data_IF_901726649348
#
_entry.id   IF_901726649348
#
_cell.length_a   1.000
_cell.length_b   1.000
_cell.length_c   1.000
_cell.angle_alpha   90.00
_cell.angle_beta   90.00
_cell.angle_gamma   90.00
#
_symmetry.space_group_name_H-M   'P 1'
#
loop_
_entity.id
_entity.type
_entity.pdbx_description
1 polymer ?
#
# COMPACT_ATOMS: atom_id res chain seq x y z
N UNK A 1 -10.59 7.37 14.50
CA UNK A 1 -10.61 8.67 14.62
C UNK A 1 -10.87 8.68 12.99
N UNK A 2 -11.04 10.08 12.90
CA UNK A 2 -11.72 10.74 11.29
C UNK A 2 -10.77 10.48 10.25
N UNK A 3 -10.35 10.20 9.53
CA UNK A 3 -9.60 10.03 8.42
C UNK A 3 -9.51 11.57 7.98
N UNK A 4 -10.38 12.37 7.95
CA UNK A 4 -10.10 13.68 7.21
C UNK A 4 -9.70 14.60 8.67
N UNK A 5 -9.67 13.94 9.40
CA UNK A 5 -9.15 15.29 10.78
C UNK A 5 -7.51 14.65 11.18
N UNK A 6 -6.40 13.86 9.98
CA UNK A 6 -5.34 13.23 10.54
C UNK A 6 -4.49 13.68 9.38
N UNK A 7 -3.27 14.30 9.42
CA UNK A 7 -2.66 14.21 8.45
C UNK A 7 -0.79 13.24 8.84
N UNK A 8 -0.21 13.15 7.85
CA UNK A 8 1.04 12.43 7.81
C UNK A 8 2.51 13.38 8.14
N UNK A 9 2.19 14.72 8.57
CA UNK A 9 2.99 15.66 9.16
C UNK A 9 4.19 14.95 10.61
N UNK A 10 3.05 13.79 11.11
CA UNK A 10 3.89 13.20 12.63
C UNK A 10 4.70 11.86 11.67
N UNK A 11 4.72 11.72 10.55
CA UNK A 11 6.11 11.24 10.28
C UNK A 11 7.37 11.29 10.26
N UNK A 12 7.50 12.90 9.80
CA UNK A 12 9.11 13.02 9.18
C UNK A 12 10.04 12.90 10.40
N UNK A 13 10.14 13.11 12.06
CA UNK A 13 10.82 12.44 12.82
C UNK A 13 11.38 10.85 12.32
N UNK A 14 10.40 10.35 12.38
CA UNK A 14 10.62 8.79 12.19
C UNK A 14 11.63 8.87 10.66
N UNK A 15 10.80 9.35 9.12
CA UNK A 15 11.44 9.31 7.99
C UNK A 15 13.46 9.61 8.05
N UNK A 16 13.20 10.68 9.02
CA UNK A 16 14.60 10.88 9.02
C UNK A 16 15.60 10.15 9.91
N UNK A 17 14.92 9.12 10.48
CA UNK A 17 15.85 7.87 11.09
C UNK A 17 15.91 7.06 10.58
N UNK A 18 14.96 6.90 9.55
CA UNK A 18 15.16 5.15 8.79
C UNK A 18 15.45 5.21 7.52
N UNK A 19 15.91 4.21 6.72
CA UNK A 19 16.63 4.77 5.37
C UNK A 19 14.80 3.43 4.54
N UNK A 20 14.42 3.29 4.98
CA UNK A 20 13.15 2.47 4.47
C UNK A 20 11.90 2.70 5.28
N UNK A 21 10.81 2.73 3.99
CA UNK A 21 9.69 3.06 4.90
C UNK A 21 8.57 2.32 3.86
N UNK A 22 7.90 1.37 5.24
CA UNK A 22 6.30 0.44 4.54
C UNK A 22 5.68 1.37 4.65
N UNK A 23 4.65 0.96 3.45
CA UNK A 23 3.82 2.60 3.26
C UNK A 23 2.00 1.51 3.23
N UNK A 24 1.95 0.35 4.14
CA UNK A 24 0.63 -0.85 4.00
C UNK A 24 -0.25 0.15 5.54
N UNK A 25 -1.18 0.13 5.57
CA UNK A 25 -2.05 -0.39 7.22
C UNK A 25 -2.39 1.43 7.85
N UNK A 26 -2.26 2.09 6.82
CA UNK A 26 -2.13 3.54 6.99
C UNK A 26 -4.00 4.41 6.96
N UNK A 27 -4.40 5.15 8.28
CA UNK A 27 -5.40 5.90 8.05
C UNK A 27 -5.77 7.16 7.11
N UNK A 28 -4.26 7.46 6.83
CA UNK A 28 -4.23 9.14 6.22
C UNK A 28 -4.93 8.97 4.75
N UNK A 29 -5.66 10.18 4.30
CA UNK A 29 -5.75 10.39 3.32
C UNK A 29 -5.56 11.84 2.61
N UNK A 30 -4.26 12.36 3.05
CA UNK A 30 -4.17 13.85 3.43
C UNK A 30 -2.81 14.01 1.56
N UNK A 31 -3.14 12.44 1.00
CA UNK A 31 -1.69 12.66 0.13
C UNK A 31 -0.05 13.22 0.07
N UNK A 32 -0.07 13.00 1.78
CA UNK A 32 1.25 13.90 2.45
C UNK A 32 1.32 15.34 2.23
N UNK A 33 0.64 15.71 2.75
CA UNK A 33 0.46 17.58 2.61
C UNK A 33 1.04 18.17 4.32
N UNK A 34 0.61 17.09 5.21
CA UNK A 34 1.04 17.30 6.46
C UNK A 34 2.56 17.19 6.96
N UNK A 35 3.19 16.51 6.15
CA UNK A 35 4.50 16.09 5.60
C UNK A 35 5.17 17.72 4.78
N UNK A 36 4.58 17.34 3.77
CA UNK A 36 4.94 18.72 2.84
C UNK A 36 5.13 20.09 3.88
N UNK A 37 3.98 20.17 4.45
CA UNK A 37 3.82 21.45 5.54
C UNK A 37 5.25 21.60 6.64
N UNK A 38 5.45 20.24 6.83
CA UNK A 38 6.49 20.38 7.99
C UNK A 38 7.74 20.47 7.50
N UNK A 39 8.15 19.94 5.76
CA UNK A 39 9.38 20.01 5.27
C UNK A 39 9.02 21.43 4.27
N UNK A 40 8.39 22.75 5.24
CA UNK A 40 8.19 23.95 4.31
C UNK A 40 7.68 24.30 3.40
N UNK A 41 6.43 23.54 2.89
CA UNK A 41 5.68 24.17 2.03
C UNK A 41 4.44 24.89 2.96
N UNK A 42 3.75 25.63 2.49
CA UNK A 42 2.95 26.74 3.03
C UNK A 42 1.47 26.70 2.69
N UNK A 43 0.58 26.16 3.47
CA UNK A 43 -0.48 26.03 2.81
C UNK A 43 -1.60 27.41 3.04
N UNK A 44 -2.26 28.12 2.48
CA UNK A 44 -2.73 29.38 3.01
C UNK A 44 -4.35 29.51 2.25
N UNK A 45 -4.94 29.77 3.32
CA UNK A 45 -6.42 30.52 2.89
C UNK A 45 -6.52 31.34 3.70
N UNK A 46 -7.28 32.03 2.83
CA UNK A 46 -7.59 33.90 2.23
C UNK A 46 -6.27 34.67 3.41
N UNK A 47 -5.20 34.47 3.02
CA UNK A 47 -3.65 34.99 3.06
C UNK A 47 -3.47 34.64 4.74
N UNK A 48 -3.88 33.87 5.01
CA UNK A 48 -3.33 33.28 6.35
C UNK A 48 -3.15 31.69 6.53
N UNK A 49 -1.75 31.21 7.00
CA UNK A 49 -0.76 29.72 6.88
C UNK A 49 -1.91 28.68 7.92
N UNK A 50 -1.70 27.79 7.12
CA UNK A 50 -2.61 26.29 8.02
C UNK A 50 -1.08 25.72 8.35
N UNK A 51 -1.10 25.59 9.61
CA UNK A 51 0.18 25.19 10.37
C UNK A 51 -0.03 23.69 10.23
N UNK A 52 -1.35 22.90 10.46
CA UNK A 52 -1.01 21.55 10.50
C UNK A 52 -2.61 21.13 9.80
N UNK A 53 -1.93 21.55 8.18
CA UNK A 53 -3.46 21.42 7.08
C UNK A 53 -3.37 19.39 7.42
N UNK A 54 -4.83 19.33 7.33
CA UNK A 54 -5.75 18.11 7.25
C UNK A 54 -6.70 18.28 6.13
N UNK A 55 -7.16 16.85 5.47
CA UNK A 55 -7.87 16.66 4.53
C UNK A 55 -9.47 17.59 4.76
N UNK A 56 -9.79 17.87 5.67
CA UNK A 56 -11.35 18.44 5.88
C UNK A 56 -10.87 20.66 5.43
N UNK A 57 -9.47 20.82 5.62
CA UNK A 57 -9.11 21.85 5.00
C UNK A 57 -8.91 21.69 3.84
N UNK A 58 -8.61 21.30 2.81
CA UNK A 58 -8.74 21.20 1.53
C UNK A 58 -9.50 22.39 0.85
N UNK A 59 -10.74 22.69 1.10
CA UNK A 59 -11.77 23.33 0.25
C UNK A 59 -11.17 24.67 0.32
N UNK A 60 -10.70 24.83 1.78
CA UNK A 60 -10.19 26.33 2.07
C UNK A 60 -8.74 26.77 1.59
N UNK A 61 -7.95 25.70 1.09
CA UNK A 61 -6.70 26.04 0.64
C UNK A 61 -7.19 26.92 -0.87
N UNK A 62 -6.27 28.06 -0.93
CA UNK A 62 -6.26 29.02 -2.32
C UNK A 62 -5.19 29.16 -2.75
N UNK A 63 -3.93 28.90 -1.91
CA UNK A 63 -2.54 29.03 -2.54
C UNK A 63 -2.03 28.00 -1.50
N UNK A 64 -0.68 28.18 -2.24
CA UNK A 64 0.61 27.34 -1.71
C UNK A 64 1.88 28.07 -2.03
N UNK A 65 2.89 27.93 -0.67
CA UNK A 65 4.11 28.65 -1.28
C UNK A 65 5.46 27.66 -1.20
N UNK A 66 6.55 27.73 -1.22
CA UNK A 66 7.51 27.07 -0.79
C UNK A 66 8.90 27.64 -0.40
N UNK A 67 8.23 28.10 1.07
CA UNK A 67 8.95 29.36 1.55
C UNK A 67 10.70 28.85 2.38
N UNK A 68 10.43 27.44 2.67
CA UNK A 68 12.23 26.80 3.09
C UNK A 68 11.77 25.13 3.09
N UNK A 69 11.50 25.12 2.11
CA UNK A 69 11.32 23.70 1.12
C UNK A 69 12.61 22.79 1.15
N UNK A 70 12.77 21.98 1.76
CA UNK A 70 14.07 20.97 1.41
C UNK A 70 13.18 19.50 1.08
N UNK A 71 13.69 19.34 -0.18
CA UNK A 71 13.41 17.48 -0.59
C UNK A 71 14.85 16.90 -0.14
N UNK A 72 15.59 16.95 0.97
CA UNK A 72 16.70 15.58 1.47
C UNK A 72 16.13 14.79 2.03
N UNK A 73 15.20 13.96 2.03
CA UNK A 73 14.97 12.87 2.21
C UNK A 73 15.52 11.04 1.37
N UNK A 74 16.77 11.01 1.83
CA UNK A 74 17.23 9.74 1.40
C UNK A 74 16.46 8.44 1.62
N UNK A 75 15.36 7.94 1.38
CA UNK A 75 13.94 7.14 1.66
C UNK A 75 13.70 6.09 0.54
N UNK A 76 13.82 5.08 0.86
CA UNK A 76 13.34 4.02 -0.21
C UNK A 76 12.03 3.59 0.16
N UNK A 77 11.18 3.41 -0.78
CA UNK A 77 9.27 3.52 -0.37
C UNK A 77 9.16 1.90 -0.59
N UNK A 78 8.73 1.36 0.48
CA UNK A 78 8.05 -0.01 0.16
C UNK A 78 6.79 -0.05 -0.52
N UNK A 79 6.15 -0.66 -1.58
CA UNK A 79 4.61 -0.76 -1.36
C UNK A 79 4.35 -1.83 -2.35
N UNK A 80 3.38 -2.06 -2.04
CA UNK A 80 2.76 -3.38 -3.03
C UNK A 80 1.71 -3.57 -3.74
N UNK A 81 0.90 -2.33 -3.65
CA UNK A 81 -0.02 -1.51 -4.22
C UNK A 81 0.06 -0.45 -5.56
N UNK A 82 -0.28 -1.25 -6.81
CA UNK A 82 -0.09 -0.52 -8.31
C UNK A 82 -1.51 0.56 -8.20
N UNK A 83 -1.98 0.46 -7.30
CA UNK A 83 -3.45 1.63 -7.29
C UNK A 83 -2.68 3.34 -7.55
N UNK A 84 -2.68 3.79 -8.60
CA UNK A 84 -2.91 5.22 -8.57
C UNK A 84 -3.47 5.97 -7.50
N UNK A 85 -3.03 7.11 -7.56
CA UNK A 85 -3.38 8.50 -6.41
C UNK A 85 -4.86 9.07 -7.08
N UNK A 86 -5.12 9.12 -8.21
CA UNK A 86 -6.24 9.48 -8.91
C UNK A 86 -7.00 8.63 -10.34
N UNK A 87 -7.54 9.30 -11.30
CA UNK A 87 -7.80 8.25 -12.18
C UNK A 87 -8.78 7.33 -11.80
N UNK A 88 -9.12 6.22 -12.91
CA UNK A 88 -10.00 5.23 -12.71
C UNK A 88 -9.56 3.98 -11.61
N UNK A 89 -9.96 4.04 -10.96
CA UNK A 89 -9.74 2.63 -9.58
C UNK A 89 -8.74 3.52 -8.82
N UNK A 90 -8.94 4.90 -8.58
CA UNK A 90 -7.91 5.49 -7.65
C UNK A 90 -7.81 4.99 -6.19
N UNK A 91 -6.62 5.02 -5.53
CA UNK A 91 -6.88 4.41 -4.25
C UNK A 91 -7.75 5.00 -3.39
N UNK A 92 -8.57 6.10 -3.46
CA UNK A 92 -9.16 6.63 -3.01
C UNK A 92 -11.12 6.19 -3.22
N UNK A 93 -11.06 5.38 -3.82
CA UNK A 93 -12.14 4.51 -4.78
C UNK A 93 -12.21 3.13 -4.10
N UNK A 94 -10.69 2.60 -4.18
CA UNK A 94 -10.35 1.15 -2.84
C UNK A 94 -10.56 1.19 -1.85
N UNK A 95 -9.76 2.03 -1.33
CA UNK A 95 -9.02 2.22 -0.10
C UNK A 95 -9.77 3.14 0.82
N UNK A 96 -11.01 4.29 0.26
CA UNK A 96 -11.59 5.46 0.59
C UNK A 96 -12.89 4.82 1.73
N UNK A 97 -13.51 3.72 1.13
CA UNK A 97 -14.34 3.04 2.10
C UNK A 97 -14.00 2.35 3.35
N UNK A 98 -12.98 1.50 3.59
CA UNK A 98 -12.15 1.09 4.74
C UNK A 98 -11.32 2.24 5.81
N UNK A 99 -11.55 3.65 5.07
CA UNK A 99 -10.95 4.55 6.16
C UNK A 99 -11.97 5.23 6.16
N UNK A 100 -13.22 4.92 6.30
CA UNK A 100 -14.36 5.51 7.00
C UNK A 100 -15.38 7.21 5.87
N UNK A 101 -14.75 6.86 4.61
CA UNK A 101 -15.00 7.62 3.82
C UNK A 101 -16.57 6.97 3.00
N UNK A 102 -18.01 8.42 2.79
CA UNK A 102 -18.73 7.94 2.12
C UNK A 102 -18.26 8.31 0.46
N UNK A 103 -19.06 7.34 -0.08
CA UNK A 103 -19.03 7.65 -2.14
C UNK A 103 -18.62 9.22 -2.40
N UNK A 104 -19.79 9.74 -1.76
CA UNK A 104 -19.56 11.18 -1.88
C UNK A 104 -18.66 12.11 -1.40
N UNK A 105 -18.26 11.91 -0.28
CA UNK A 105 -16.85 12.27 0.12
C UNK A 105 -15.95 12.26 -0.53
N UNK A 106 -15.63 11.06 -1.29
CA UNK A 106 -14.36 10.35 -1.97
C UNK A 106 -14.43 10.89 -3.37
N UNK A 107 -15.90 11.23 -4.09
CA UNK A 107 -15.50 12.32 -5.16
C UNK A 107 -15.11 13.91 -4.55
N UNK A 108 -15.54 14.34 -3.67
CA UNK A 108 -15.37 15.34 -3.31
C UNK A 108 -13.88 15.79 -3.16
N UNK A 109 -13.41 14.80 -2.31
CA UNK A 109 -12.51 14.55 -2.17
C UNK A 109 -10.99 14.88 -3.42
N UNK A 110 -11.34 13.81 -4.52
CA UNK A 110 -10.67 13.57 -5.47
C UNK A 110 -10.40 14.81 -6.15
N UNK A 111 -11.69 15.69 -6.20
CA UNK A 111 -11.11 16.93 -6.70
C UNK A 111 -10.44 17.91 -5.92
N UNK A 112 -10.65 17.78 -4.52
CA UNK A 112 -9.81 19.02 -3.53
C UNK A 112 -8.44 18.10 -4.03
N UNK A 113 -7.94 17.23 -4.13
CA UNK A 113 -6.68 16.38 -4.40
C UNK A 113 -6.15 17.32 -5.79
N UNK A 114 -6.90 16.92 -6.26
CA UNK A 114 -6.46 17.04 -7.87
C UNK A 114 -6.09 18.68 -7.96
N UNK A 115 -7.10 19.35 -7.65
CA UNK A 115 -6.85 20.98 -7.21
C UNK A 115 -5.30 21.41 -6.65
N UNK A 116 -4.89 20.89 -5.44
CA UNK A 116 -4.44 20.92 -4.68
C UNK A 116 -2.75 20.37 -5.40
N UNK A 117 -2.99 19.24 -6.01
CA UNK A 117 -1.83 19.16 -6.88
C UNK A 117 -1.28 19.80 -8.19
N UNK A 118 -2.60 20.54 -8.61
CA UNK A 118 -2.12 21.39 -9.61
C UNK A 118 -1.62 22.61 -8.74
N UNK A 119 -1.97 22.85 -7.40
CA UNK A 119 -1.35 24.41 -7.28
C UNK A 119 0.36 24.10 -6.71
N UNK A 120 0.22 22.74 -6.13
CA UNK A 120 1.71 22.60 -6.10
C UNK A 120 2.65 22.49 -7.13
N UNK A 121 2.11 21.42 -7.63
CA UNK A 121 2.96 21.13 -9.36
C UNK A 121 3.15 22.92 -9.70
N UNK A 122 2.21 23.51 -9.70
CA UNK A 122 2.58 25.18 -10.12
C UNK A 122 3.82 26.04 -9.64
N UNK A 123 3.58 25.85 -8.17
CA UNK A 123 4.78 26.38 -7.14
C UNK A 123 6.10 25.80 -7.26
N UNK A 124 6.38 24.39 -7.26
CA UNK A 124 7.33 23.46 -7.68
C UNK A 124 8.16 23.39 -8.71
N UNK A 125 6.95 23.57 -9.86
CA UNK A 125 7.73 23.44 -11.84
C UNK A 125 8.06 21.72 -11.92
N UNK A 126 7.51 20.64 -11.25
CA UNK A 126 7.66 19.44 -11.21
C UNK A 126 7.05 18.88 -12.52
N UNK A 127 6.07 19.24 -12.90
CA UNK A 127 5.02 18.05 -13.67
C UNK A 127 4.95 17.11 -13.36
N UNK A 128 3.87 17.22 -11.93
CA UNK A 128 3.14 15.58 -11.42
C UNK A 128 1.86 15.04 -12.11
N UNK A 129 2.39 13.87 -12.01
CA UNK A 129 1.13 13.10 -12.45
C UNK A 129 0.37 12.03 -11.53
N UNK A 130 -0.41 12.47 -11.05
CA UNK A 130 -1.21 11.43 -10.06
C UNK A 130 -2.19 10.53 -10.66
N UNK A 131 -1.75 9.97 -11.72
CA UNK A 131 -2.38 9.00 -12.39
C UNK A 131 -1.41 7.92 -12.42
N UNK A 132 0.02 7.89 -11.90
CA UNK A 132 1.03 7.28 -12.11
C UNK A 132 1.06 6.23 -10.95
N UNK A 133 1.33 4.73 -11.53
CA UNK A 133 0.96 3.13 -10.62
C UNK A 133 1.62 3.60 -9.43
N UNK A 134 1.39 2.83 -8.05
CA UNK A 134 2.36 3.36 -6.78
C UNK A 134 2.33 4.42 -6.36
N UNK A 135 0.99 5.43 -6.75
CA UNK A 135 1.07 6.57 -6.15
C UNK A 135 0.05 6.51 -5.47
N UNK A 136 -0.94 5.74 -5.01
CA UNK A 136 -2.18 5.72 -4.35
C UNK A 136 -2.11 5.28 -3.15
N UNK A 137 -0.97 4.55 -2.42
CA UNK A 137 -0.64 3.86 -1.19
C UNK A 137 -0.34 4.55 -0.38
N UNK A 138 -0.84 4.39 1.20
CA UNK A 138 -0.79 5.12 1.67
C UNK A 138 -1.75 6.40 1.86
N UNK A 139 -2.75 6.21 1.36
CA UNK A 139 -3.55 7.15 0.95
C UNK A 139 -2.99 8.44 0.34
N UNK A 140 -1.90 8.44 -0.85
CA UNK A 140 -1.31 9.16 -1.41
C UNK A 140 0.04 9.65 -1.09
N UNK A 141 0.17 9.00 0.27
CA UNK A 141 1.55 9.56 0.97
C UNK A 141 2.90 8.96 -0.49
N UNK A 142 2.51 7.99 -1.05
CA UNK A 142 3.47 7.79 -1.67
C UNK A 142 3.49 8.38 -3.21
N UNK A 143 2.87 9.53 -3.63
CA UNK A 143 2.80 10.18 -4.72
C UNK A 143 3.47 11.43 -4.26
N UNK A 144 3.87 11.67 -3.01
CA UNK A 144 4.07 12.94 -2.40
C UNK A 144 6.01 12.64 -2.43
N UNK A 145 6.33 11.25 -1.95
CA UNK A 145 7.57 10.97 -1.67
C UNK A 145 8.03 10.67 -2.91
N UNK A 146 7.37 9.86 -3.66
CA UNK A 146 7.91 9.49 -4.82
C UNK A 146 8.28 11.04 -6.06
N UNK A 147 6.80 11.92 -6.16
CA UNK A 147 7.27 12.85 -7.61
C UNK A 147 7.35 14.38 -6.92
N UNK A 148 7.43 14.56 -5.48
CA UNK A 148 7.66 15.92 -4.88
C UNK A 148 8.79 15.88 -4.16
N UNK A 149 9.55 14.65 -3.26
CA UNK A 149 10.45 14.55 -2.77
C UNK A 149 11.41 13.74 -3.50
N UNK A 150 11.37 12.71 -4.36
CA UNK A 150 12.31 12.00 -5.20
C UNK A 150 12.94 10.50 -4.60
N UNK A 151 11.80 10.06 -3.91
CA UNK A 151 12.08 8.58 -2.82
C UNK A 151 11.77 7.54 -3.94
N UNK A 152 12.72 6.75 -3.74
CA UNK A 152 12.50 5.52 -4.64
C UNK A 152 11.50 4.66 -4.18
N UNK A 153 10.72 4.09 -5.57
CA UNK A 153 9.57 3.39 -5.07
C UNK A 153 10.22 1.74 -5.48
N UNK A 154 9.85 0.75 -4.36
CA UNK A 154 10.61 -0.29 -4.91
C UNK A 154 9.24 -1.58 -4.33
N UNK A 155 8.84 -2.73 -4.90
CA UNK A 155 8.24 -3.42 -4.10
C UNK A 155 8.45 -3.83 -2.63
N UNK A 156 7.95 -4.00 -1.84
CA UNK A 156 8.27 -4.29 -0.40
C UNK A 156 8.31 -6.19 -0.39
N UNK A 157 7.37 -7.16 -1.69
CA UNK A 157 7.83 -8.40 -1.43
C UNK A 157 9.08 -8.38 -2.05
N UNK A 158 9.89 -8.05 -3.45
CA UNK A 158 11.19 -7.99 -3.66
C UNK A 158 12.09 -7.59 -3.01
N UNK A 159 11.73 -6.53 -2.32
CA UNK A 159 13.17 -5.72 -1.47
C UNK A 159 13.06 -7.06 -0.38
N UNK A 160 11.62 -7.63 0.40
CA UNK A 160 12.15 -8.82 1.34
C UNK A 160 12.77 -9.98 0.94
N UNK A 161 12.19 -10.45 0.08
CA UNK A 161 12.97 -11.73 -0.63
C UNK A 161 13.89 -11.28 -1.00
N UNK A 162 14.73 -10.19 -1.31
CA UNK A 162 16.37 -10.17 -1.69
C UNK A 162 16.95 -9.74 -0.75
N UNK A 163 16.62 -9.08 0.53
CA UNK A 163 17.07 -8.57 1.66
C UNK A 163 17.73 -10.15 2.84
N UNK A 164 16.57 -10.69 2.38
CA UNK A 164 16.72 -12.22 3.55
C UNK A 164 17.47 -13.04 2.28
N UNK A 165 17.84 -13.18 1.22
CA UNK A 165 18.54 -14.24 0.38
C UNK A 165 17.16 -15.04 0.25
N UNK A 166 15.93 -15.00 0.59
CA UNK A 166 14.79 -15.97 0.48
C UNK A 166 14.59 -17.09 -0.73
N UNK A 167 14.96 -16.53 -2.03
CA UNK A 167 15.06 -17.92 -3.07
C UNK A 167 16.47 -18.77 -3.17
N UNK A 168 17.63 -18.54 -2.46
CA UNK A 168 18.56 -19.24 -2.03
C UNK A 168 18.34 -20.43 -1.06
N UNK A 169 17.55 -19.45 -0.24
CA UNK A 169 16.88 -20.30 0.83
C UNK A 169 16.21 -21.66 0.57
N UNK A 170 15.03 -21.28 -0.45
CA UNK A 170 13.88 -22.18 -0.91
C UNK A 170 14.55 -23.05 -2.00
N UNK A 171 15.78 -23.22 -2.56
CA UNK A 171 16.76 -23.81 -3.28
C UNK A 171 16.65 -25.42 -2.50
N UNK A 172 16.77 -25.45 -1.54
CA UNK A 172 17.28 -26.72 -0.58
C UNK A 172 15.97 -27.33 -0.10
N UNK A 173 14.71 -26.86 -0.25
CA UNK A 173 13.12 -27.76 -0.10
C UNK A 173 12.47 -28.28 -1.58
N UNK A 174 12.10 -29.16 -1.42
CA UNK A 174 11.62 -29.88 -2.11
C UNK A 174 9.71 -29.50 -2.26
N UNK A 175 9.16 -29.06 -0.75
CA UNK A 175 7.57 -29.12 -0.63
C UNK A 175 7.58 -27.48 -0.37
N UNK A 176 7.15 -26.71 -0.50
CA UNK A 176 6.52 -25.57 -0.26
C UNK A 176 5.13 -24.92 0.47
N UNK A 177 5.03 -25.14 1.28
CA UNK A 177 3.53 -24.90 2.39
C UNK A 177 2.78 -23.22 2.08
N UNK A 178 2.47 -22.82 0.85
CA UNK A 178 1.87 -21.35 0.62
C UNK A 178 0.58 -21.00 1.44
N UNK A 179 0.66 -20.21 2.37
CA UNK A 179 -0.44 -19.91 3.32
C UNK A 179 -1.23 -18.59 3.25
N UNK A 180 -2.31 -17.95 2.74
CA UNK A 180 -3.33 -17.03 2.66
C UNK A 180 -4.23 -17.37 3.04
N UNK A 181 -4.94 -15.53 3.96
CA UNK A 181 -6.84 -15.84 4.07
C UNK A 181 -7.67 -16.16 3.08
N UNK A 182 -7.48 -15.76 1.37
CA UNK A 182 -7.74 -16.02 0.10
C UNK A 182 -6.40 -16.03 -0.78
N UNK A 183 -6.60 -16.71 -1.11
CA UNK A 183 -5.79 -16.86 -2.69
C UNK A 183 -6.56 -16.48 -4.32
N UNK A 184 -6.45 -15.29 -4.87
CA UNK A 184 -7.33 -15.13 -5.91
C UNK A 184 -5.97 -14.61 -7.06
N UNK A 185 -6.07 -13.85 -7.78
CA UNK A 185 -5.25 -12.89 -8.98
C UNK A 185 -4.68 -12.41 -8.07
N UNK A 186 -5.27 -11.87 -7.07
CA UNK A 186 -4.46 -10.31 -6.78
C UNK A 186 -3.18 -11.08 -5.74
N UNK A 187 -3.08 -12.50 -5.41
CA UNK A 187 -2.12 -12.88 -4.86
C UNK A 187 -0.71 -12.84 -5.34
N UNK A 188 -1.17 -13.20 -7.04
CA UNK A 188 -0.19 -13.18 -7.86
C UNK A 188 0.79 -11.66 -8.54
N UNK A 189 0.25 -10.48 -7.91
CA UNK A 189 0.17 -9.62 -8.70
C UNK A 189 1.20 -8.27 -7.70
N UNK A 190 2.41 -9.21 -7.18
CA UNK A 190 2.97 -8.24 -6.71
C UNK A 190 3.48 -8.89 -5.27
N UNK A 191 2.79 -9.31 -4.44
CA UNK A 191 2.57 -9.60 -3.23
C UNK A 191 3.55 -11.34 -3.25
N UNK A 192 4.23 -11.45 -1.67
CA UNK A 192 4.97 -12.18 -1.36
C UNK A 192 4.93 -13.53 -2.27
N UNK A 193 3.40 -13.70 -1.47
CA UNK A 193 3.43 -14.99 -2.37
C UNK A 193 3.33 -15.73 -3.64
N UNK A 194 2.80 -14.37 -4.09
CA UNK A 194 2.97 -14.50 -6.05
C UNK A 194 4.47 -14.69 -6.55
N UNK A 195 5.62 -13.34 -5.93
CA UNK A 195 6.63 -13.75 -5.96
C UNK A 195 7.61 -14.99 -6.04
N UNK A 196 7.44 -15.85 -4.59
CA UNK A 196 7.18 -17.46 -4.72
C UNK A 196 7.62 -17.92 -5.15
N UNK A 197 5.93 -17.83 -5.81
CA UNK A 197 5.35 -19.52 -6.58
C UNK A 197 6.36 -18.94 -7.95
N UNK A 198 6.55 -18.24 -8.53
CA UNK A 198 7.61 -17.87 -9.39
C UNK A 198 8.79 -18.77 -9.93
N UNK A 199 9.56 -18.32 -8.42
CA UNK A 199 10.68 -19.16 -8.24
C UNK A 199 11.15 -20.50 -7.97
N UNK A 200 10.02 -20.96 -7.03
CA UNK A 200 9.52 -22.13 -6.18
C UNK A 200 9.66 -23.42 -6.61
N UNK A 201 10.63 -24.38 -7.07
CA UNK A 201 10.40 -25.09 -7.97
C UNK A 201 9.74 -26.94 -7.65
N UNK A 202 9.89 -27.07 -6.50
CA UNK A 202 9.15 -28.03 -5.74
C UNK A 202 7.69 -27.78 -5.52
N UNK A 203 7.34 -28.90 -4.88
CA UNK A 203 5.70 -29.43 -5.23
C UNK A 203 5.19 -27.88 -4.23
N UNK A 204 4.11 -27.41 -4.67
CA UNK A 204 3.33 -26.51 -3.99
C UNK A 204 2.39 -26.77 -3.35
N UNK A 205 1.83 -26.77 -2.67
CA UNK A 205 0.79 -27.21 -1.35
C UNK A 205 0.04 -25.59 -1.00
N UNK A 206 -1.32 -24.88 -0.84
CA UNK A 206 -1.62 -24.26 -0.38
C UNK A 206 -2.50 -24.65 0.59
N UNK A 207 -2.15 -24.03 1.65
CA UNK A 207 -3.12 -24.21 3.05
C UNK A 207 -3.26 -22.59 3.33
N UNK A 208 -5.07 -22.75 3.40
CA UNK A 208 -5.16 -21.40 4.23
C UNK A 208 -7.09 -21.28 4.29
N UNK A 209 -7.53 -19.69 4.60
CA UNK A 209 -8.60 -19.57 4.08
C UNK A 209 -9.34 -20.15 2.93
N UNK A 210 -9.34 -19.99 1.99
CA UNK A 210 -10.16 -20.07 0.70
C UNK A 210 -9.23 -19.72 -0.64
N UNK A 211 -9.29 -20.55 -1.51
CA UNK A 211 -8.80 -20.86 -2.99
C UNK A 211 -9.57 -20.14 -3.92
N UNK A 212 -9.80 -19.66 -4.14
CA UNK A 212 -10.43 -18.43 -5.56
C UNK A 212 -9.68 -18.26 -7.13
N UNK A 213 -8.56 -18.71 -6.92
CA UNK A 213 -7.77 -18.28 -8.39
C UNK A 213 -8.23 -19.09 -9.22
N UNK A 214 -8.38 -18.41 -10.12
CA UNK A 214 -8.82 -19.66 -11.70
C UNK A 214 -8.35 -20.55 -12.28
N UNK A 215 -6.48 -20.43 -12.23
CA UNK A 215 -5.69 -20.86 -12.43
C UNK A 215 -6.01 -21.98 -11.24
N UNK A 216 -6.32 -23.54 -11.69
CA UNK A 216 -6.15 -24.66 -10.69
C UNK A 216 -4.63 -25.15 -10.65
N UNK A 217 -3.65 -25.30 -11.60
CA UNK A 217 -2.61 -25.55 -11.71
C UNK A 217 -1.35 -24.60 -11.23
N UNK A 218 -1.88 -23.92 -10.16
CA UNK A 218 -0.44 -23.39 -9.48
C UNK A 218 -0.30 -23.96 -8.06
N UNK A 219 -0.95 -25.05 -7.86
CA UNK A 219 -0.47 -25.70 -6.88
C UNK A 219 -0.53 -27.10 -6.98
N UNK A 220 0.33 -28.05 -6.22
CA UNK A 220 -0.03 -29.57 -6.29
C UNK A 220 -1.14 -30.34 -5.69
N UNK A 221 -1.61 -29.11 -4.72
CA UNK A 221 -2.87 -29.65 -4.31
C UNK A 221 -3.31 -28.39 -3.25
N UNK A 222 -4.56 -28.22 -2.43
CA UNK A 222 -4.77 -27.21 -2.14
C UNK A 222 -6.19 -27.40 -0.79
N UNK A 223 -5.90 -26.97 0.06
CA UNK A 223 -6.31 -27.27 1.32
C UNK A 223 -6.92 -26.16 2.25
N UNK A 224 -8.37 -26.21 2.42
CA UNK A 224 -9.00 -24.91 2.82
C UNK A 224 -10.05 -25.11 3.50
N UNK A 225 -9.98 -24.25 4.42
CA UNK A 225 -11.00 -23.89 5.84
C UNK A 225 -12.44 -24.12 5.43
N UNK A 226 -13.16 -23.63 4.10
CA UNK A 226 -14.23 -23.55 3.54
C UNK A 226 -15.08 -22.07 3.95
N UNK A 227 -15.95 -22.37 4.10
CA UNK A 227 -17.04 -21.56 4.60
C UNK A 227 -17.66 -21.09 6.04
N UNK A 228 -16.89 -22.26 6.56
CA UNK A 228 -17.14 -22.06 8.47
C UNK A 228 -16.06 -21.52 8.31
N UNK A 229 -14.62 -21.31 7.94
CA UNK A 229 -13.34 -21.01 8.13
C UNK A 229 -13.18 -19.46 8.89
N UNK A 230 -14.45 -18.73 8.52
CA UNK A 230 -14.17 -17.08 8.83
C UNK A 230 -14.82 -17.22 10.58
N UNK A 231 -16.01 -18.19 11.06
CA UNK A 231 -16.69 -18.40 12.13
C UNK A 231 -15.75 -19.35 13.26
N UNK A 232 -15.53 -20.20 12.44
CA UNK A 232 -14.42 -20.78 13.43
C UNK A 232 -13.28 -21.05 12.83
N UNK A 233 -12.28 -20.51 12.91
CA UNK A 233 -10.66 -20.44 11.94
C UNK A 233 -9.88 -21.31 12.48
N UNK A 234 -9.74 -21.51 14.08
CA UNK A 234 -8.92 -22.33 14.97
C UNK A 234 -9.03 -23.60 13.93
N UNK A 235 -10.57 -24.22 14.17
CA UNK A 235 -11.15 -25.91 14.05
C UNK A 235 -10.70 -25.72 12.70
N UNK A 236 -11.58 -25.13 11.74
CA UNK A 236 -11.10 -25.04 10.54
C UNK A 236 -10.11 -25.42 9.71
N UNK A 237 -8.65 -24.57 10.31
CA UNK A 237 -7.05 -24.56 9.93
C UNK A 237 -6.61 -26.01 9.93
N UNK A 238 -7.26 -26.35 11.46
CA UNK A 238 -6.87 -28.02 12.46
C UNK A 238 -6.91 -28.81 11.01
N UNK A 239 -8.15 -29.00 10.70
CA UNK A 239 -9.11 -29.73 9.50
C UNK A 239 -8.22 -29.49 8.29
N UNK A 240 -7.95 -28.63 7.78
CA UNK A 240 -7.23 -28.56 6.68
C UNK A 240 -5.76 -29.31 6.92
N UNK A 241 -5.37 -28.53 7.71
CA UNK A 241 -3.72 -29.04 8.29
C UNK A 241 -3.28 -30.40 8.01
N UNK A 242 -4.71 -31.49 8.75
CA UNK A 242 -4.57 -32.60 8.83
C UNK A 242 -4.87 -33.55 7.76
N UNK A 243 -5.21 -32.78 6.45
CA UNK A 243 -5.64 -33.45 5.33
C UNK A 243 -4.50 -33.68 4.73
N UNK A 244 -3.53 -31.96 4.53
CA UNK A 244 -2.78 -31.75 4.43
C UNK A 244 -1.40 -33.25 4.77
N UNK A 245 -1.30 -33.12 6.12
CA UNK A 245 -0.62 -34.14 6.77
C UNK A 245 -0.49 -35.34 5.95
N UNK A 246 -2.38 -35.89 5.62
CA UNK A 246 -2.38 -37.46 5.10
C UNK A 246 -1.54 -37.09 3.94
N UNK A 247 -1.76 -36.12 3.04
CA UNK A 247 -1.03 -36.44 1.58
C UNK A 247 0.37 -36.43 1.49
N UNK A 248 1.00 -34.87 2.40
CA UNK A 248 2.82 -35.55 2.76
C UNK A 248 2.83 -36.97 3.49
N UNK A 249 2.12 -37.39 3.86
CA UNK A 249 2.67 -38.28 4.51
C UNK A 249 2.71 -40.24 3.58
N UNK A 250 2.52 -39.83 2.54
CA UNK A 250 2.45 -40.66 1.58
C UNK A 250 3.10 -40.82 0.56
N UNK A 251 3.59 -39.79 0.23
CA UNK A 251 5.25 -39.47 -0.74
C UNK A 251 6.44 -39.75 0.35
#
# INVERSE_FOLDING_TARGET
KDSMLINSGCLLEAMQKTETLGTGGSKTVDFGIGLLSKLGIEFISNGEIILDPVPENFPFIDSVKATNFKSNLELRVLSDTKTPLLGKDSAFDVFGPQKGLSKEDIEKHKLEVERLITLIDKELVLNLNPNEIYSGAAGGLTFTLNQILGCEIESGAKYFIKETNLIKQLENYDIGIFCEGKFDESSLEGKIIGELLKEFKGHRYFLGGQYAAKNENIFTDYFQCGPEGIKNPKSSLEIATNELIKVLKKD
#
